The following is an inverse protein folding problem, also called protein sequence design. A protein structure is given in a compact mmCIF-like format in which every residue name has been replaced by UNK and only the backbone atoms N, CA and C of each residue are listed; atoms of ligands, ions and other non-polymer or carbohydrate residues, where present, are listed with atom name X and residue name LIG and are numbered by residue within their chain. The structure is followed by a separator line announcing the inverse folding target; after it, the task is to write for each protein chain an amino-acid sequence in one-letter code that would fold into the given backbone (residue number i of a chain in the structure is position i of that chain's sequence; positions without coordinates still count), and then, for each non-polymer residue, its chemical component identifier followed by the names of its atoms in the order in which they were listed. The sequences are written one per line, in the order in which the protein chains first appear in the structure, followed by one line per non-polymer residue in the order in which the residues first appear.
data_IF_161407532702
#
_entry.id   IF_161407532702
#
_cell.length_a   1.000
_cell.length_b   1.000
_cell.length_c   1.000
_cell.angle_alpha   90.00
_cell.angle_beta   90.00
_cell.angle_gamma   90.00
#
_symmetry.space_group_name_H-M   'P 1'
#
loop_
_entity.id
_entity.type
_entity.pdbx_description
1 polymer ?
#
# COMPACT_ATOMS: atom_id res chain seq x y z
N UNK A 1 49.53 68.08 -13.87
CA UNK A 1 49.00 68.30 -12.85
C UNK A 1 47.78 68.40 -12.78
N UNK A 2 46.97 67.38 -12.25
CA UNK A 2 45.73 67.07 -12.47
C UNK A 2 45.40 66.71 -10.64
N UNK A 3 44.06 68.02 -10.24
CA UNK A 3 44.20 68.43 -8.90
C UNK A 3 43.06 67.35 -8.44
N UNK A 4 43.47 66.55 -7.51
CA UNK A 4 42.16 65.55 -6.85
C UNK A 4 41.22 66.61 -6.32
N UNK A 5 40.26 66.29 -7.26
CA UNK A 5 38.71 66.74 -6.44
C UNK A 5 38.47 66.02 -5.16
N UNK A 6 38.23 66.91 -4.06
CA UNK A 6 37.96 66.14 -2.67
C UNK A 6 36.22 66.03 -3.12
N UNK A 7 35.44 64.81 -3.08
CA UNK A 7 34.74 64.14 -2.58
C UNK A 7 34.28 64.81 -1.19
N UNK A 8 32.84 66.26 -1.38
CA UNK A 8 32.61 66.28 0.01
C UNK A 8 31.53 65.26 0.38
N UNK A 9 31.68 64.57 1.39
CA UNK A 9 30.64 63.01 1.75
C UNK A 9 29.30 64.65 2.29
N UNK A 10 28.14 64.76 1.57
CA UNK A 10 27.20 65.65 1.86
C UNK A 10 26.38 64.57 3.34
N UNK A 11 26.23 65.34 4.60
CA UNK A 11 25.59 64.79 5.62
C UNK A 11 24.21 64.07 5.42
N UNK A 12 23.43 64.52 4.28
CA UNK A 12 22.38 63.39 4.05
C UNK A 12 22.98 62.33 3.40
N UNK A 13 23.87 62.01 2.69
CA UNK A 13 24.38 60.69 2.79
C UNK A 13 24.66 59.53 3.91
N UNK A 14 25.13 60.51 4.66
CA UNK A 14 25.43 59.73 5.77
C UNK A 14 24.18 59.44 6.56
N UNK A 15 22.77 60.02 6.83
CA UNK A 15 21.83 59.70 7.19
C UNK A 15 21.17 58.44 6.74
N UNK A 16 21.27 58.32 5.18
CA UNK A 16 20.61 57.18 4.48
C UNK A 16 20.73 56.23 4.74
N UNK A 17 22.50 56.30 5.06
CA UNK A 17 23.18 54.57 4.67
C UNK A 17 23.03 54.33 6.89
N UNK A 18 22.61 55.08 7.50
CA UNK A 18 22.37 54.71 9.36
C UNK A 18 21.04 53.84 8.54
N UNK A 19 19.96 54.82 8.20
CA UNK A 19 18.38 54.13 7.79
C UNK A 19 17.76 52.77 7.53
N UNK A 20 19.39 52.20 6.70
CA UNK A 20 19.42 51.52 5.62
C UNK A 20 19.88 50.24 6.41
N UNK A 21 20.94 50.41 7.64
CA UNK A 21 21.94 49.32 8.11
C UNK A 21 20.74 48.88 9.66
N UNK A 22 19.96 49.86 9.94
CA UNK A 22 18.88 49.43 10.77
C UNK A 22 17.53 48.50 10.60
N UNK A 23 17.74 48.93 9.53
CA UNK A 23 16.18 47.75 8.85
C UNK A 23 16.78 46.42 8.50
N UNK A 24 18.00 46.47 7.94
CA UNK A 24 18.49 45.22 7.53
C UNK A 24 18.94 44.42 8.60
N UNK A 25 19.36 44.87 10.30
CA UNK A 25 19.12 44.58 11.57
C UNK A 25 18.06 43.97 11.78
N UNK A 26 17.13 44.62 11.71
CA UNK A 26 15.88 44.47 12.51
C UNK A 26 14.75 43.50 11.80
N UNK A 27 15.18 43.14 10.24
CA UNK A 27 14.59 42.00 9.55
C UNK A 27 16.06 40.41 10.11
N UNK A 28 16.97 40.90 9.77
CA UNK A 28 17.91 39.65 10.77
C UNK A 28 17.38 38.81 11.85
N UNK A 29 17.09 39.98 12.97
CA UNK A 29 16.54 39.81 14.38
C UNK A 29 15.61 38.82 14.60
N UNK A 30 14.28 39.59 13.61
CA UNK A 30 12.69 38.87 13.15
C UNK A 30 13.07 37.37 13.03
N UNK A 31 14.04 37.51 11.57
CA UNK A 31 14.05 35.96 11.40
C UNK A 31 14.68 34.67 11.97
N UNK A 32 16.18 35.10 13.25
CA UNK A 32 16.23 34.43 13.88
C UNK A 32 15.50 34.19 15.17
N UNK A 33 14.53 35.11 15.43
CA UNK A 33 13.04 34.36 16.48
C UNK A 33 12.24 33.65 15.93
N UNK A 34 11.98 33.74 14.42
CA UNK A 34 11.19 33.20 14.06
C UNK A 34 12.12 31.28 13.76
N UNK A 35 13.28 31.17 13.90
CA UNK A 35 14.04 29.83 14.03
C UNK A 35 13.75 29.13 14.93
N UNK A 36 13.90 30.09 15.73
CA UNK A 36 14.24 29.58 17.51
C UNK A 36 12.58 29.13 17.84
N UNK A 37 11.82 29.63 17.39
CA UNK A 37 10.15 29.28 17.15
C UNK A 37 9.89 28.00 16.99
N UNK A 38 10.88 27.88 15.35
CA UNK A 38 10.23 26.39 14.83
C UNK A 38 11.09 25.24 15.66
N UNK A 39 12.41 25.90 15.78
CA UNK A 39 13.40 24.78 16.13
C UNK A 39 12.49 24.48 17.53
N UNK A 40 12.09 25.16 18.58
CA UNK A 40 11.25 24.70 19.66
C UNK A 40 10.42 23.63 19.28
N UNK A 41 9.10 23.68 18.54
CA UNK A 41 8.27 23.12 17.87
C UNK A 41 8.48 21.77 17.47
N UNK A 42 10.26 21.72 17.32
CA UNK A 42 10.02 20.68 16.16
C UNK A 42 10.44 19.38 17.45
N UNK A 43 11.83 20.05 18.66
CA UNK A 43 12.06 19.54 19.78
C UNK A 43 10.98 18.93 20.61
N UNK A 44 9.93 19.79 20.74
CA UNK A 44 9.06 19.37 21.60
C UNK A 44 7.99 18.02 20.60
N UNK A 45 7.73 18.40 19.68
CA UNK A 45 7.30 17.20 18.62
C UNK A 45 8.15 16.01 18.90
N UNK A 46 9.59 15.85 18.87
CA UNK A 46 10.31 14.79 18.78
C UNK A 46 9.93 14.15 20.08
N UNK A 47 10.35 15.04 21.05
CA UNK A 47 10.15 14.68 22.75
C UNK A 47 8.94 14.29 23.60
N UNK A 48 7.62 14.18 22.69
CA UNK A 48 6.77 13.94 22.64
C UNK A 48 6.13 12.14 22.10
N UNK A 49 7.08 12.10 20.52
CA UNK A 49 6.75 10.82 20.54
C UNK A 49 8.28 10.15 21.01
N UNK A 50 8.85 10.33 21.66
CA UNK A 50 9.94 9.44 22.20
C UNK A 50 9.09 9.08 23.98
N UNK A 51 8.33 9.51 24.57
CA UNK A 51 7.79 9.65 25.81
C UNK A 51 6.73 8.43 26.12
N UNK A 52 6.04 7.53 24.56
CA UNK A 52 5.37 7.18 24.48
C UNK A 52 5.49 5.15 24.52
N UNK A 53 6.91 5.16 24.76
CA UNK A 53 7.48 3.87 24.49
C UNK A 53 7.41 2.90 25.67
N UNK A 54 6.46 2.56 26.27
CA UNK A 54 6.35 1.53 27.47
C UNK A 54 7.68 1.23 27.68
N UNK A 55 8.22 1.07 28.94
CA UNK A 55 9.72 0.55 28.87
C UNK A 55 9.85 -1.19 29.31
N UNK A 56 8.44 -1.89 28.94
CA UNK A 56 7.85 -3.42 28.95
C UNK A 56 8.68 -3.97 27.65
N UNK A 57 8.89 -3.17 26.86
CA UNK A 57 9.43 -3.38 25.75
C UNK A 57 10.95 -3.91 25.11
N UNK A 58 11.60 -2.73 25.97
CA UNK A 58 13.21 -2.82 25.82
C UNK A 58 13.84 -4.04 26.13
N UNK A 59 13.37 -4.96 26.92
CA UNK A 59 13.84 -6.21 27.61
C UNK A 59 13.54 -7.20 26.59
N UNK A 60 13.18 -7.42 25.43
CA UNK A 60 12.41 -8.48 24.13
C UNK A 60 13.23 -8.40 23.27
N UNK A 61 13.60 -6.84 22.50
CA UNK A 61 14.39 -6.74 21.57
C UNK A 61 15.70 -7.37 21.35
N UNK A 62 16.58 -7.21 22.81
CA UNK A 62 17.87 -7.79 23.16
C UNK A 62 18.30 -8.81 22.93
N UNK A 63 16.97 -10.23 22.95
CA UNK A 63 17.61 -11.15 23.52
C UNK A 63 17.78 -12.24 22.47
N UNK A 64 17.29 -11.62 21.00
CA UNK A 64 16.85 -12.84 19.75
C UNK A 64 18.02 -11.94 18.48
N UNK A 65 19.23 -11.40 19.03
CA UNK A 65 20.21 -11.22 17.87
C UNK A 65 21.23 -12.00 18.12
N UNK A 66 21.09 -13.24 17.82
CA UNK A 66 21.95 -14.73 17.37
C UNK A 66 22.28 -14.42 15.79
N UNK A 67 22.98 -13.70 14.93
CA UNK A 67 23.59 -13.71 14.10
C UNK A 67 24.96 -14.86 14.22
N UNK A 68 24.30 -15.96 12.92
CA UNK A 68 25.33 -17.01 13.09
C UNK A 68 25.66 -16.28 11.48
N UNK A 69 26.55 -15.92 11.39
CA UNK A 69 27.28 -15.39 10.06
C UNK A 69 28.30 -16.88 9.28
N UNK A 70 27.58 -17.16 8.50
CA UNK A 70 28.28 -17.40 6.55
C UNK A 70 27.63 -17.26 5.65
N UNK A 71 27.93 -16.55 4.69
CA UNK A 71 28.53 -17.00 3.34
C UNK A 71 28.78 -15.76 2.48
N UNK A 72 29.85 -15.37 1.76
CA UNK A 72 29.57 -14.39 0.64
C UNK A 72 28.63 -14.84 -0.94
N UNK A 73 27.93 -13.67 -1.13
CA UNK A 73 27.55 -13.65 -2.25
C UNK A 73 26.55 -12.24 -2.35
N UNK A 74 26.92 -11.77 -3.88
CA UNK A 74 27.13 -11.05 -4.56
C UNK A 74 25.68 -9.98 -4.39
N UNK A 75 25.17 -8.81 -4.22
CA UNK A 75 24.56 -7.31 -4.98
C UNK A 75 23.42 -7.98 -5.04
N UNK A 76 22.43 -8.52 -3.82
CA UNK A 76 21.09 -8.27 -3.88
C UNK A 76 20.52 -6.75 -3.43
N UNK A 77 20.04 -6.18 -4.19
CA UNK A 77 19.10 -4.74 -3.39
C UNK A 77 18.35 -5.60 -2.26
N UNK A 78 18.64 -5.72 -1.39
CA UNK A 78 17.42 -5.94 -0.29
C UNK A 78 16.63 -4.90 0.16
N UNK A 79 15.23 -4.73 -0.22
CA UNK A 79 14.60 -3.95 0.01
C UNK A 79 14.54 -3.67 1.50
N UNK A 80 14.99 -2.36 1.70
CA UNK A 80 14.43 -2.15 3.36
C UNK A 80 13.11 -1.74 3.61
N UNK A 81 12.45 -2.00 4.60
CA UNK A 81 11.49 -1.58 5.69
C UNK A 81 11.60 -1.83 6.47
N UNK A 82 11.60 -0.95 7.78
CA UNK A 82 11.16 -0.39 9.27
C UNK A 82 10.27 0.28 8.94
N UNK A 83 8.83 -0.48 9.60
CA UNK A 83 7.95 0.16 10.25
C UNK A 83 7.42 -0.97 11.63
N UNK A 84 7.89 -0.60 12.97
CA UNK A 84 7.68 -1.61 14.17
C UNK A 84 6.61 -2.25 13.98
N UNK A 85 5.85 -3.28 13.68
CA UNK A 85 5.08 -4.20 13.35
C UNK A 85 4.30 -4.50 12.22
N UNK A 86 4.52 -3.62 10.74
CA UNK A 86 4.32 -3.57 9.79
C UNK A 86 5.19 -3.79 8.54
N UNK A 87 5.15 -4.20 7.77
CA UNK A 87 5.69 -4.79 6.28
C UNK A 87 5.22 -4.04 5.23
N UNK A 88 5.61 -3.27 4.24
CA UNK A 88 5.68 -3.09 3.12
C UNK A 88 6.13 -3.58 1.75
N UNK A 89 5.11 -4.39 1.01
CA UNK A 89 5.24 -4.80 0.24
C UNK A 89 5.03 -3.68 -1.08
N UNK A 90 5.62 -4.01 -1.87
CA UNK A 90 5.96 -3.29 -3.15
C UNK A 90 6.26 -4.21 -4.72
N UNK A 91 5.38 -3.82 -5.82
CA UNK A 91 5.84 -4.23 -6.99
C UNK A 91 5.72 -2.60 -7.84
N UNK A 92 6.96 -1.98 -8.07
CA UNK A 92 7.29 -0.76 -8.36
C UNK A 92 6.70 -0.57 -9.73
N UNK A 93 6.80 -2.15 -10.36
CA UNK A 93 6.19 -2.03 -12.57
C UNK A 93 4.88 -1.96 -12.45
N UNK A 94 4.11 -1.96 -11.53
CA UNK A 94 2.46 -1.97 -11.35
C UNK A 94 2.32 -0.67 -10.55
N UNK A 95 3.34 -0.06 -9.79
CA UNK A 95 3.16 1.64 -8.70
C UNK A 95 2.50 1.03 -7.48
N UNK A 96 2.36 -0.76 -7.62
CA UNK A 96 1.59 -1.38 -6.21
C UNK A 96 1.98 -1.14 -5.25
N UNK A 97 1.65 -0.88 -4.16
CA UNK A 97 1.99 -1.28 -2.44
C UNK A 97 1.28 -1.90 -1.60
N UNK A 98 1.23 -2.04 -0.79
CA UNK A 98 0.58 -2.92 0.42
C UNK A 98 1.19 -2.91 1.63
N UNK A 99 0.33 -2.46 2.55
CA UNK A 99 1.33 -2.42 4.04
C UNK A 99 0.42 -4.26 4.88
N UNK A 100 1.34 -4.67 4.98
CA UNK A 100 0.83 -6.06 5.71
C UNK A 100 1.32 -6.02 7.16
N UNK A 101 0.95 -6.62 8.23
CA UNK A 101 1.65 -6.49 9.60
C UNK A 101 2.57 -7.49 9.72
N UNK A 102 3.76 -7.24 9.97
CA UNK A 102 5.43 -7.41 10.21
C UNK A 102 5.09 -9.24 10.73
N UNK A 103 4.21 -9.99 11.14
CA UNK A 103 3.93 -10.88 11.71
C UNK A 103 3.86 -12.05 10.04
N UNK A 104 3.49 -10.94 9.42
CA UNK A 104 3.49 -11.89 7.93
C UNK A 104 4.52 -12.53 7.15
N UNK A 105 4.11 -13.85 6.73
CA UNK A 105 4.45 -14.43 5.67
C UNK A 105 5.09 -14.15 4.35
N UNK A 106 6.33 -14.11 3.83
CA UNK A 106 6.51 -13.72 2.11
C UNK A 106 6.81 -15.19 1.67
N UNK A 107 5.86 -15.28 0.95
CA UNK A 107 6.49 -16.46 -0.54
C UNK A 107 6.14 -17.88 0.61
N UNK A 108 5.07 -18.50 0.61
CA UNK A 108 4.74 -19.56 1.37
C UNK A 108 4.26 -20.37 -0.52
N UNK A 109 5.26 -21.16 -0.96
CA UNK A 109 5.45 -22.59 -1.62
C UNK A 109 4.43 -23.07 -1.17
N UNK A 110 3.38 -23.01 -2.05
CA UNK A 110 2.16 -23.67 -1.76
C UNK A 110 2.01 -25.29 -0.99
N UNK A 111 1.34 -25.15 0.10
CA UNK A 111 1.76 -26.82 0.65
C UNK A 111 0.68 -27.37 -0.20
N UNK A 112 0.86 -28.42 -1.08
CA UNK A 112 -0.32 -29.28 -2.04
C UNK A 112 -0.55 -30.50 -1.07
N UNK A 113 -0.03 -30.11 0.75
CA UNK A 113 -0.64 -31.38 1.18
C UNK A 113 -1.09 -30.60 3.17
N UNK A 114 -2.01 -29.58 2.86
CA UNK A 114 -2.56 -29.27 4.04
C UNK A 114 -1.89 -28.41 4.57
N UNK A 115 -2.95 -26.89 4.93
CA UNK A 115 -3.14 -25.92 5.76
C UNK A 115 -1.87 -26.17 6.96
N UNK A 116 -0.66 -26.48 7.10
CA UNK A 116 -0.29 -26.68 8.28
C UNK A 116 -0.52 -25.77 9.57
N UNK A 117 -1.30 -25.69 10.81
CA UNK A 117 -1.86 -25.20 11.89
C UNK A 117 -0.90 -23.81 12.16
N UNK A 118 0.27 -23.79 12.31
CA UNK A 118 1.10 -23.19 12.10
C UNK A 118 1.37 -21.64 11.67
N UNK A 119 0.51 -21.65 10.47
CA UNK A 119 0.50 -20.27 9.55
C UNK A 119 -1.11 -19.79 9.67
N UNK A 120 -1.50 -20.00 10.95
CA UNK A 120 -3.12 -19.43 11.29
C UNK A 120 -2.68 -18.34 11.54
N UNK A 121 -3.40 -17.29 12.18
CA UNK A 121 -3.10 -15.89 12.23
C UNK A 121 -2.16 -15.09 11.53
N UNK A 122 -1.65 -15.66 10.66
CA UNK A 122 -0.30 -14.79 9.47
C UNK A 122 -0.98 -14.46 8.49
N UNK A 123 -1.00 -13.39 7.88
CA UNK A 123 -0.87 -12.39 6.85
C UNK A 123 -0.03 -13.50 5.58
N UNK A 124 -0.46 -13.70 4.86
CA UNK A 124 0.51 -14.90 3.84
C UNK A 124 0.02 -13.56 2.60
N UNK A 125 1.11 -13.34 1.90
CA UNK A 125 1.63 -12.90 0.59
C UNK A 125 2.50 -14.04 -0.56
N UNK A 126 1.40 -14.08 -1.87
CA UNK A 126 1.80 -14.47 -2.79
C UNK A 126 1.78 -14.08 -3.89
N UNK A 127 2.79 -13.91 -5.16
CA UNK A 127 2.73 -14.09 -6.66
C UNK A 127 2.78 -14.81 -7.54
N UNK A 128 2.03 -14.56 -8.38
CA UNK A 128 1.73 -15.85 -9.53
C UNK A 128 1.97 -15.19 -10.05
N UNK A 129 3.14 -15.14 -11.37
CA UNK A 129 3.51 -15.55 -12.71
C UNK A 129 2.78 -16.08 -13.84
N UNK A 130 2.18 -15.69 -15.23
CA UNK A 130 1.66 -16.20 -16.09
C UNK A 130 2.05 -17.74 -16.07
N UNK A 131 2.99 -18.40 -15.95
CA UNK A 131 3.98 -19.93 -16.60
C UNK A 131 3.83 -20.42 -15.34
N UNK A 132 2.53 -20.05 -14.09
CA UNK A 132 2.34 -20.83 -13.13
C UNK A 132 1.27 -21.13 -13.10
N UNK A 133 0.39 -21.39 -14.08
CA UNK A 133 -0.62 -22.08 -14.52
C UNK A 133 -2.00 -22.81 -14.25
N UNK A 134 -0.89 -23.81 -13.23
CA UNK A 134 -1.39 -25.23 -12.65
C UNK A 134 -2.16 -24.23 -10.90
N UNK A 135 -2.14 -22.85 -10.63
CA UNK A 135 -2.87 -22.67 -9.32
C UNK A 135 -3.69 -21.13 -9.79
N UNK A 136 -4.09 -20.63 -10.72
CA UNK A 136 -4.93 -19.86 -11.10
C UNK A 136 -6.13 -20.55 -11.32
N UNK A 137 -6.60 -20.87 -10.18
CA UNK A 137 -8.54 -20.91 -10.26
C UNK A 137 -9.15 -19.84 -10.37
N UNK A 138 -9.74 -20.34 -11.21
CA UNK A 138 -10.09 -18.85 -11.89
C UNK A 138 -9.74 -18.43 -13.21
N UNK A 139 -10.03 -18.76 -14.65
CA UNK A 139 -9.32 -18.41 -16.01
C UNK A 139 -9.24 -16.72 -15.44
N UNK A 140 -8.62 -16.10 -16.88
CA UNK A 140 -8.26 -14.81 -16.85
C UNK A 140 -9.39 -13.86 -17.19
N UNK A 141 -9.59 -13.13 -16.72
CA UNK A 141 -10.73 -12.13 -17.11
C UNK A 141 -10.80 -11.45 -18.16
N UNK A 142 -9.47 -10.75 -18.16
CA UNK A 142 -9.04 -10.07 -19.50
C UNK A 142 -7.72 -10.27 -19.79
N UNK A 143 -7.42 -10.65 -21.34
CA UNK A 143 -6.00 -10.88 -22.23
C UNK A 143 -4.93 -9.75 -21.58
N UNK A 144 -3.73 -10.75 -21.77
CA UNK A 144 -2.37 -9.32 -21.36
C UNK A 144 -2.08 -10.17 -20.02
N UNK A 145 -2.95 -10.87 -19.59
CA UNK A 145 -2.52 -11.65 -17.62
C UNK A 145 -1.02 -11.43 -17.47
N UNK A 146 -0.46 -10.54 -16.18
CA UNK A 146 1.29 -10.13 -16.25
C UNK A 146 1.26 -10.95 -14.93
N UNK A 147 0.58 -10.99 -13.69
CA UNK A 147 0.80 -11.28 -12.77
C UNK A 147 -0.38 -11.06 -11.58
N UNK A 148 -0.40 -12.21 -10.80
CA UNK A 148 -1.87 -12.20 -9.15
C UNK A 148 -0.66 -12.04 -8.15
N UNK A 149 -1.20 -11.41 -7.31
CA UNK A 149 -0.83 -11.15 -6.08
C UNK A 149 -2.18 -11.54 -5.24
N UNK A 150 -2.40 -12.52 -4.30
CA UNK A 150 -2.87 -13.38 -3.07
C UNK A 150 -2.34 -12.59 -2.00
N UNK A 151 -3.43 -11.89 -1.85
CA UNK A 151 -2.98 -12.01 0.26
C UNK A 151 -4.42 -12.53 1.24
N UNK A 152 -3.66 -13.58 2.02
CA UNK A 152 -4.88 -14.33 2.73
C UNK A 152 -4.55 -14.01 4.27
N UNK A 153 -5.61 -14.13 5.00
CA UNK A 153 -5.58 -13.83 6.67
C UNK A 153 -6.58 -15.56 6.76
N UNK A 154 -5.96 -15.59 7.94
CA UNK A 154 -7.04 -16.89 7.96
C UNK A 154 -7.08 -17.23 9.81
N UNK A 155 -7.91 -16.95 10.56
CA UNK A 155 -7.64 -16.71 12.22
C UNK A 155 -7.75 -18.38 13.12
N UNK A 156 -7.31 -18.28 13.66
CA UNK A 156 -7.09 -19.33 14.70
C UNK A 156 -8.70 -20.72 15.07
N UNK A 157 -9.40 -19.97 15.85
CA UNK A 157 -10.48 -20.03 15.97
C UNK A 157 -11.85 -20.53 14.81
N UNK A 158 -11.62 -21.10 13.94
CA UNK A 158 -12.66 -21.85 13.38
C UNK A 158 -13.25 -22.53 14.53
N UNK A 159 -14.63 -21.93 14.40
CA UNK A 159 -15.89 -22.69 15.10
C UNK A 159 -15.95 -23.97 13.93
N UNK A 160 -16.32 -24.93 14.75
CA UNK A 160 -16.52 -26.06 14.10
C UNK A 160 -17.79 -26.22 13.46
N UNK A 161 -17.35 -25.84 11.95
CA UNK A 161 -18.62 -24.98 11.01
C UNK A 161 -18.65 -26.13 9.50
N UNK A 162 -19.52 -26.41 9.88
CA UNK A 162 -19.08 -27.80 9.17
C UNK A 162 -19.77 -27.50 7.00
N UNK A 163 -19.34 -26.44 6.25
CA UNK A 163 -19.84 -26.26 4.76
C UNK A 163 -18.28 -25.45 4.18
N UNK A 164 -18.10 -25.56 3.03
CA UNK A 164 -17.32 -25.19 2.42
C UNK A 164 -17.26 -23.43 2.62
N UNK A 165 -18.50 -22.51 2.91
CA UNK A 165 -18.82 -21.39 2.75
C UNK A 165 -18.17 -20.78 4.23
N UNK A 166 -18.04 -22.07 4.95
CA UNK A 166 -17.68 -21.14 6.18
C UNK A 166 -16.12 -21.36 6.82
N UNK A 167 -14.95 -22.05 6.11
CA UNK A 167 -13.86 -22.02 5.58
C UNK A 167 -12.65 -21.09 6.00
N UNK A 168 -13.65 -19.77 5.66
CA UNK A 168 -12.62 -18.58 5.67
C UNK A 168 -13.38 -17.83 6.53
N UNK A 169 -13.16 -17.61 8.02
CA UNK A 169 -13.68 -16.58 8.64
C UNK A 169 -12.39 -15.67 8.91
N UNK A 170 -11.89 -15.24 7.73
CA UNK A 170 -10.47 -15.04 7.15
C UNK A 170 -10.70 -13.34 6.28
N UNK A 171 -9.41 -13.10 5.36
CA UNK A 171 -9.60 -12.12 4.06
C UNK A 171 -8.86 -12.81 3.09
N UNK A 172 -9.66 -13.38 2.33
CA UNK A 172 -8.99 -13.29 0.68
C UNK A 172 -8.84 -12.21 -0.13
N UNK A 173 -7.97 -11.82 -0.36
CA UNK A 173 -7.59 -10.60 -1.55
C UNK A 173 -6.98 -10.75 -2.47
N UNK A 174 -7.36 -10.99 -3.68
CA UNK A 174 -6.96 -11.31 -5.08
C UNK A 174 -6.54 -9.95 -6.02
N UNK A 175 -5.53 -9.59 -6.53
CA UNK A 175 -5.29 -8.64 -7.31
C UNK A 175 -4.26 -9.06 -8.67
N UNK A 176 -4.85 -8.75 -9.40
CA UNK A 176 -4.83 -9.54 -10.95
C UNK A 176 -4.24 -8.25 -12.19
N UNK A 177 -3.37 -8.08 -12.57
CA UNK A 177 -2.20 -7.22 -13.23
C UNK A 177 -2.46 -7.89 -14.90
N UNK A 178 -3.09 -7.19 -15.76
CA UNK A 178 -3.21 -7.10 -17.03
C UNK A 178 -3.27 -5.80 -17.86
N UNK A 179 -2.07 -6.45 -19.28
CA UNK A 179 -1.73 -5.43 -19.85
C UNK A 179 -3.27 -4.84 -20.96
N UNK A 180 -3.02 -3.52 -20.93
CA UNK A 180 -4.35 -2.59 -21.58
C UNK A 180 -3.61 -2.48 -22.84
N UNK A 181 -3.42 -4.06 -23.82
CA UNK A 181 -2.88 -3.78 -24.94
C UNK A 181 -3.97 -2.88 -26.29
N UNK A 182 -5.09 -3.12 -25.50
CA UNK A 182 -6.19 -2.95 -26.84
C UNK A 182 -6.39 -1.24 -26.56
N UNK A 183 -5.92 -0.58 -25.22
CA UNK A 183 -5.97 0.65 -24.90
C UNK A 183 -7.72 1.18 -24.68
N UNK A 184 -7.74 0.09 -24.19
CA UNK A 184 -9.50 0.27 -23.22
C UNK A 184 -9.58 1.39 -22.59
N UNK A 185 -10.96 2.68 -22.90
CA UNK A 185 -11.29 2.98 -21.42
C UNK A 185 -12.01 2.56 -20.28
N UNK A 186 -12.08 3.05 -19.04
CA UNK A 186 -12.95 2.35 -18.09
C UNK A 186 -14.18 1.67 -18.06
N UNK A 187 -15.06 2.50 -19.24
CA UNK A 187 -16.27 2.23 -19.77
C UNK A 187 -16.42 0.87 -20.24
N UNK A 188 -15.30 0.90 -21.23
CA UNK A 188 -14.96 -0.47 -21.91
C UNK A 188 -14.29 -1.64 -21.18
N UNK A 189 -13.93 -1.26 -20.26
CA UNK A 189 -13.30 -2.02 -19.63
C UNK A 189 -14.83 -2.86 -18.38
N UNK A 190 -15.62 -2.02 -17.69
CA UNK A 190 -16.33 -2.63 -17.23
C UNK A 190 -17.37 -3.28 -18.05
N UNK A 191 -18.04 -2.79 -19.29
CA UNK A 191 -18.16 -3.90 -20.13
C UNK A 191 -17.91 -4.76 -20.80
N UNK A 192 -16.79 -4.82 -20.60
CA UNK A 192 -16.10 -6.59 -20.67
C UNK A 192 -15.79 -7.15 -19.87
N UNK A 193 -15.80 -6.67 -18.85
CA UNK A 193 -15.78 -6.98 -17.26
C UNK A 193 -17.02 -7.64 -17.24
N UNK A 194 -18.35 -7.26 -17.17
CA UNK A 194 -19.92 -7.91 -17.62
C UNK A 194 -19.72 -8.92 -18.47
N UNK A 195 -19.48 -8.59 -19.41
CA UNK A 195 -19.70 -10.01 -20.66
C UNK A 195 -19.03 -11.22 -19.96
N UNK A 196 -17.61 -11.05 -19.52
CA UNK A 196 -17.11 -12.41 -19.17
C UNK A 196 -17.78 -12.77 -17.32
N UNK A 197 -18.33 -11.71 -16.72
CA UNK A 197 -19.03 -12.43 -15.03
C UNK A 197 -20.37 -13.40 -16.30
N UNK A 198 -20.64 -12.82 -16.71
CA UNK A 198 -21.91 -12.86 -17.09
C UNK A 198 -21.96 -14.50 -18.20
N UNK A 199 -20.94 -14.63 -19.00
CA UNK A 199 -20.74 -16.03 -19.77
C UNK A 199 -20.06 -16.88 -18.45
N UNK A 200 -19.12 -16.49 -17.40
CA UNK A 200 -18.81 -17.37 -16.58
C UNK A 200 -20.14 -18.39 -16.17
N UNK A 201 -20.77 -17.03 -15.44
CA UNK A 201 -22.14 -17.39 -14.55
C UNK A 201 -22.84 -18.71 -15.43
N UNK A 202 -23.27 -17.89 -17.15
CA UNK A 202 -23.90 -19.03 -17.73
C UNK A 202 -23.23 -20.59 -18.01
N UNK A 203 -21.78 -20.29 -18.35
CA UNK A 203 -21.20 -21.89 -18.72
C UNK A 203 -21.28 -22.53 -17.63
N UNK A 204 -21.17 -22.11 -16.07
CA UNK A 204 -21.27 -23.01 -15.14
C UNK A 204 -23.14 -22.99 -14.56
N UNK A 205 -24.04 -23.18 -15.06
CA UNK A 205 -25.27 -23.14 -15.13
C UNK A 205 -25.79 -22.50 -13.86
N UNK A 206 -25.47 -21.37 -13.58
CA UNK A 206 -26.29 -20.14 -12.34
C UNK A 206 -26.36 -18.84 -13.11
N UNK A 207 -26.93 -18.08 -12.71
CA UNK A 207 -27.30 -16.95 -12.75
C UNK A 207 -26.43 -16.24 -12.15
N UNK A 208 -26.08 -15.14 -13.23
CA UNK A 208 -25.57 -13.32 -12.26
C UNK A 208 -26.70 -12.87 -11.78
N UNK A 209 -26.63 -12.80 -10.33
CA UNK A 209 -27.58 -11.93 -9.92
C UNK A 209 -27.02 -10.58 -9.13
N UNK A 210 -27.57 -9.53 -9.00
CA UNK A 210 -27.42 -8.61 -8.45
C UNK A 210 -25.79 -7.44 -8.84
N UNK A 211 -25.79 -7.92 -10.08
CA UNK A 211 -24.50 -6.90 -10.75
C UNK A 211 -24.75 -5.84 -10.55
N UNK A 212 -23.87 -5.06 -9.72
CA UNK A 212 -23.70 -3.56 -9.81
C UNK A 212 -22.32 -3.21 -9.84
N UNK A 213 -22.31 -1.74 -11.07
CA UNK A 213 -21.09 -1.10 -10.78
C UNK A 213 -21.41 0.32 -10.56
N UNK A 214 -20.56 0.72 -10.28
CA UNK A 214 -20.07 2.24 -9.94
C UNK A 214 -18.89 2.95 -10.02
N UNK A 215 -18.42 3.68 -11.04
CA UNK A 215 -17.68 4.40 -11.74
C UNK A 215 -16.91 5.25 -10.03
N UNK A 216 -16.06 5.36 -9.90
CA UNK A 216 -15.16 6.27 -8.55
C UNK A 216 -13.74 6.45 -9.18
N UNK A 217 -12.83 7.24 -8.72
CA UNK A 217 -11.34 6.93 -8.38
C UNK A 217 -10.61 6.18 -7.00
N UNK A 218 -9.99 6.00 -7.56
CA UNK A 218 -9.04 4.99 -6.73
C UNK A 218 -7.49 5.55 -6.84
N UNK A 219 -6.90 5.74 -6.24
CA UNK A 219 -5.50 6.16 -5.89
C UNK A 219 -5.14 7.38 -7.22
N UNK A 220 -6.27 7.70 -7.44
CA UNK A 220 -6.60 9.21 -8.90
C UNK A 220 -6.69 8.40 -10.09
N UNK A 221 -6.34 7.03 -10.27
CA UNK A 221 -6.78 6.48 -11.05
C UNK A 221 -8.48 6.52 -11.67
N UNK A 222 -8.36 6.35 -12.78
CA UNK A 222 -10.11 6.13 -12.93
C UNK A 222 -10.32 4.52 -12.64
N UNK A 223 -11.43 4.23 -12.28
CA UNK A 223 -11.92 2.90 -11.76
C UNK A 223 -13.65 2.77 -11.92
N UNK A 224 -14.32 1.33 -11.44
CA UNK A 224 -15.01 1.19 -10.86
C UNK A 224 -14.94 0.02 -10.03
N UNK A 225 -16.10 0.05 -8.96
CA UNK A 225 -16.61 -0.94 -7.87
C UNK A 225 -17.54 -1.83 -8.46
N UNK A 226 -17.16 -3.05 -8.29
CA UNK A 226 -18.28 -4.14 -8.74
C UNK A 226 -18.88 -4.71 -7.30
N UNK A 227 -20.06 -5.49 -7.66
CA UNK A 227 -20.35 -6.36 -6.72
C UNK A 227 -21.60 -7.50 -7.29
N UNK A 228 -21.23 -8.63 -7.19
CA UNK A 228 -22.61 -9.20 -8.12
C UNK A 228 -22.58 -10.83 -7.43
N UNK A 229 -23.84 -11.52 -7.31
CA UNK A 229 -23.75 -12.56 -6.93
C UNK A 229 -23.92 -13.97 -7.59
N UNK A 230 -23.49 -14.92 -7.17
CA UNK A 230 -23.56 -16.20 -8.33
C UNK A 230 -23.49 -17.50 -7.84
N UNK A 231 -24.62 -18.25 -7.66
CA UNK A 231 -24.49 -19.16 -6.65
C UNK A 231 -24.26 -19.10 -5.07
N UNK A 232 -23.55 -19.33 -4.06
CA UNK A 232 -22.73 -19.38 -3.25
C UNK A 232 -22.24 -17.87 -3.01
N UNK A 233 -21.25 -17.71 -3.56
CA UNK A 233 -19.95 -16.86 -4.01
C UNK A 233 -21.26 -15.07 -4.30
N UNK A 234 -20.25 -14.12 -3.62
CA UNK A 234 -21.15 -12.71 -3.63
C UNK A 234 -20.27 -11.87 -4.04
N UNK A 235 -19.16 -12.59 -5.05
CA UNK A 235 -17.90 -11.66 -4.81
C UNK A 235 -18.05 -10.09 -5.05
N UNK A 236 -17.16 -9.13 -4.63
CA UNK A 236 -17.12 -7.61 -4.08
C UNK A 236 -15.92 -7.33 -4.77
N UNK A 237 -15.59 -5.92 -5.65
CA UNK A 237 -14.29 -5.39 -5.76
C UNK A 237 -13.90 -4.12 -6.37
N UNK A 238 -13.06 -3.95 -7.14
CA UNK A 238 -13.06 -2.93 -8.30
C UNK A 238 -12.33 -3.28 -8.70
N UNK A 239 -12.58 -2.52 -10.34
CA UNK A 239 -10.99 -2.60 -11.33
C UNK A 239 -11.51 -1.25 -11.24
N UNK A 240 -9.26 -0.77 -11.65
CA UNK A 240 -8.97 0.47 -12.39
C UNK A 240 -7.92 0.37 -13.32
N UNK A 241 -7.78 1.48 -13.94
CA UNK A 241 -6.77 2.08 -15.36
C UNK A 241 -5.87 2.70 -15.13
N UNK A 242 -4.83 1.95 -14.52
CA UNK A 242 -3.48 2.34 -14.29
C UNK A 242 -2.23 2.19 -15.51
N UNK A 243 -2.15 3.63 -15.70
CA UNK A 243 -1.28 3.51 -17.42
C UNK A 243 -1.70 2.91 -18.13
N UNK A 244 -0.94 1.92 -18.62
CA UNK A 244 -1.09 0.97 -19.40
C UNK A 244 -1.66 -0.61 -18.97
N UNK A 245 -2.44 -0.36 -17.50
CA UNK A 245 -2.94 -1.84 -17.05
C UNK A 245 -4.31 -1.91 -16.66
N UNK A 246 -4.53 -2.63 -16.73
CA UNK A 246 -5.98 -2.72 -16.08
C UNK A 246 -5.97 -3.70 -15.01
N UNK A 247 -5.91 -3.49 -13.54
CA UNK A 247 -5.93 -3.97 -12.19
C UNK A 247 -7.09 -4.24 -12.06
N UNK A 248 -7.33 -5.28 -11.37
CA UNK A 248 -8.58 -6.02 -10.95
C UNK A 248 -8.39 -6.56 -9.53
N UNK A 249 -9.37 -5.73 -8.18
CA UNK A 249 -8.62 -6.22 -7.52
C UNK A 249 -10.39 -6.92 -7.03
N UNK A 250 -10.60 -8.16 -6.21
CA UNK A 250 -11.19 -8.96 -5.69
C UNK A 250 -11.35 -8.96 -4.22
N UNK A 251 -12.10 -8.96 -3.27
CA UNK A 251 -11.83 -9.39 -1.98
C UNK A 251 -12.92 -10.32 -1.23
N UNK A 252 -12.82 -11.33 -0.92
CA UNK A 252 -14.14 -12.21 0.25
C UNK A 252 -13.51 -11.49 2.05
N UNK A 253 -14.14 -11.22 2.64
CA UNK A 253 -14.08 -10.89 3.66
C UNK A 253 -14.96 -11.62 4.78
N UNK A 254 -14.95 -12.21 5.91
CA UNK A 254 -15.85 -12.81 6.52
C UNK A 254 -15.26 -12.41 7.96
N UNK A 255 -14.40 -12.01 8.25
CA UNK A 255 -13.15 -11.97 9.51
C UNK A 255 -14.45 -10.62 10.08
N UNK A 256 -13.93 -10.87 11.74
CA UNK A 256 -15.15 -10.03 12.69
C UNK A 256 -14.04 -9.62 13.81
N UNK A 257 -14.49 -8.34 14.39
CA UNK A 257 -13.93 -7.81 15.53
C UNK A 257 -12.39 -7.65 15.27
N UNK A 258 -11.30 -7.63 16.23
CA UNK A 258 -10.10 -7.10 15.73
C UNK A 258 -9.80 -7.61 14.40
N UNK A 259 -9.96 -8.74 14.04
CA UNK A 259 -9.45 -8.83 12.65
C UNK A 259 -9.95 -8.29 11.36
N UNK A 260 -11.32 -8.04 11.52
CA UNK A 260 -11.39 -7.10 10.29
C UNK A 260 -10.59 -5.89 10.61
N UNK A 261 -10.71 -4.98 11.91
CA UNK A 261 -9.94 -4.08 11.72
C UNK A 261 -8.24 -4.41 10.95
N UNK A 262 -7.62 -5.36 11.52
CA UNK A 262 -6.41 -5.51 10.62
C UNK A 262 -6.83 -5.24 9.15
N UNK A 263 -7.72 -6.41 8.43
CA UNK A 263 -8.38 -6.61 7.45
C UNK A 263 -8.43 -4.71 6.62
N UNK A 264 -9.51 -4.61 7.24
CA UNK A 264 -9.55 -3.00 6.86
C UNK A 264 -8.54 -2.26 6.58
N UNK A 265 -7.05 -2.23 7.46
CA UNK A 265 -6.10 -1.06 7.36
C UNK A 265 -5.35 -1.93 6.35
N UNK A 266 -5.36 -3.02 6.30
CA UNK A 266 -4.25 -3.94 4.79
C UNK A 266 -4.99 -3.31 3.85
N UNK A 267 -6.56 -3.60 3.23
CA UNK A 267 -7.08 -3.07 2.52
C UNK A 267 -7.11 -1.40 2.02
N UNK A 268 -7.17 -0.55 3.02
CA UNK A 268 -6.98 0.64 2.74
C UNK A 268 -5.03 1.47 2.91
N UNK A 269 -4.25 0.47 3.06
CA UNK A 269 -2.92 0.35 2.62
C UNK A 269 -2.87 -0.06 0.79
N UNK A 270 -3.37 -0.20 0.22
CA UNK A 270 -3.41 -0.59 -1.13
C UNK A 270 -3.53 0.61 -1.34
N UNK A 271 -2.46 0.78 -2.81
CA UNK A 271 -2.58 1.89 -3.26
C UNK A 271 -1.64 1.39 -4.97
N UNK A 272 -1.94 2.59 -5.59
CA UNK A 272 -1.45 2.38 -7.18
C UNK A 272 -1.14 3.41 -7.66
N UNK A 273 0.20 3.86 -7.93
CA UNK A 273 0.25 5.54 -8.35
C UNK A 273 1.28 5.25 -9.14
#
# INVERSE_FOLDING_TARGET
MENPSQVVNSPAQKIERINTGYGVFTAIIIFLLVFIVLASILVVGIAKRLSFIPEEISSVIWSNIQCENDSDDEGVNSAILKNEGWALYQLPEFGFTVELPSYSYNNIDVLEDGIDESYRNVWSIYSYDPDNSSMLDGGDTFPGFEKKVGLRYFPLETLDLGTESNYYEGAIITISFYRNEESLSIEQIEKEYYNKTYQDAKDNIVALENYQAKFVSISGNDAFTYSYSYGMYSPEGYILLNNDYIIELTKFVDSQGEALEVVNKVLDSISFK
#
